data_IF_902073111077
#
_entry.id   IF_902073111077
#
_cell.length_a   1.000
_cell.length_b   1.000
_cell.length_c   1.000
_cell.angle_alpha   90.00
_cell.angle_beta   90.00
_cell.angle_gamma   90.00
#
_symmetry.space_group_name_H-M   'P 1'
#
loop_
_entity.id
_entity.type
_entity.pdbx_description
1 polymer ?
#
# COMPACT_ATOMS: atom_id res chain seq x y z
N UNK A 1 11.96 16.92 -17.17
CA UNK A 1 11.34 16.07 -15.77
C UNK A 1 11.62 14.57 -16.66
N UNK A 2 12.47 13.64 -15.98
CA UNK A 2 12.62 12.43 -16.25
C UNK A 2 11.61 11.63 -15.59
N UNK A 3 10.78 11.06 -16.61
CA UNK A 3 9.62 10.22 -16.05
C UNK A 3 10.60 8.67 -15.75
N UNK A 4 10.77 8.97 -14.36
CA UNK A 4 11.35 7.54 -13.73
C UNK A 4 10.43 6.10 -13.72
N UNK A 5 10.17 5.18 -14.58
CA UNK A 5 9.69 4.28 -14.56
C UNK A 5 9.74 3.74 -12.27
N UNK A 6 8.55 3.90 -11.85
CA UNK A 6 8.52 3.50 -10.52
C UNK A 6 9.06 2.06 -10.89
N UNK A 7 9.72 1.53 -10.40
CA UNK A 7 10.82 0.23 -10.02
C UNK A 7 9.50 -0.30 -9.14
N UNK A 8 10.09 -1.96 -9.64
CA UNK A 8 9.46 -2.85 -8.45
C UNK A 8 9.75 -2.61 -7.62
N UNK A 9 10.90 -2.49 -7.21
CA UNK A 9 11.25 -2.28 -5.80
C UNK A 9 10.73 -1.25 -5.05
N UNK A 10 10.43 -0.02 -5.64
CA UNK A 10 9.67 1.04 -5.18
C UNK A 10 7.95 0.48 -4.74
N UNK A 11 7.57 0.00 -5.38
CA UNK A 11 6.44 -0.33 -5.35
C UNK A 11 6.02 -1.30 -4.42
N UNK A 12 6.97 -2.16 -3.68
CA UNK A 12 6.86 -3.46 -2.76
C UNK A 12 7.61 -2.56 -1.29
N UNK A 13 8.51 -1.53 -1.78
CA UNK A 13 8.42 -0.60 -0.48
C UNK A 13 7.46 0.01 0.29
N UNK A 14 7.10 0.58 -1.11
CA UNK A 14 5.51 1.43 -0.48
C UNK A 14 4.52 0.14 0.25
N UNK A 15 4.43 -1.01 -0.09
CA UNK A 15 3.65 -2.30 0.64
C UNK A 15 4.12 -2.14 1.74
N UNK A 16 5.61 -2.27 2.02
CA UNK A 16 5.61 -2.93 3.33
C UNK A 16 5.74 -1.33 3.88
N UNK A 17 6.00 -0.38 3.47
CA UNK A 17 5.42 1.14 4.50
C UNK A 17 4.41 1.09 4.79
N UNK A 18 3.44 0.33 3.98
CA UNK A 18 2.07 0.91 3.97
C UNK A 18 1.32 -0.22 5.20
N UNK A 19 2.09 -1.08 5.28
CA UNK A 19 1.86 -2.49 6.33
C UNK A 19 2.39 -2.47 7.62
N UNK A 20 3.10 -1.79 7.60
CA UNK A 20 4.04 -1.08 9.27
C UNK A 20 3.11 0.17 9.74
N UNK A 21 2.96 1.15 8.60
CA UNK A 21 2.04 2.05 8.91
C UNK A 21 0.60 1.76 9.68
N UNK A 22 0.15 0.93 8.51
CA UNK A 22 -1.31 0.21 9.15
C UNK A 22 -1.06 -0.73 10.88
N UNK A 23 -0.04 -1.25 10.85
CA UNK A 23 0.35 -2.13 12.31
C UNK A 23 0.27 -0.75 13.45
N UNK A 24 0.97 0.33 13.38
CA UNK A 24 1.44 1.17 14.18
C UNK A 24 0.00 1.42 14.87
N UNK A 25 -0.79 2.09 13.49
CA UNK A 25 -1.98 2.56 13.56
C UNK A 25 -3.23 1.55 14.55
N UNK A 26 -3.00 0.34 13.90
CA UNK A 26 -3.70 -0.67 14.77
C UNK A 26 -3.42 -0.89 16.31
N UNK A 27 -2.24 -1.13 16.49
CA UNK A 27 -1.63 -0.55 17.56
C UNK A 27 -2.23 0.62 18.63
N UNK A 28 -1.78 1.55 17.61
CA UNK A 28 -2.27 3.30 18.30
C UNK A 28 -3.20 3.20 18.95
N UNK A 29 -4.31 2.75 18.10
CA UNK A 29 -5.71 3.09 18.10
C UNK A 29 -6.34 2.18 19.39
N UNK A 30 -6.98 2.33 20.39
CA UNK A 30 -7.55 1.73 21.61
C UNK A 30 -8.81 1.30 21.32
N UNK A 31 -9.73 1.30 20.06
CA UNK A 31 -11.08 1.29 19.33
C UNK A 31 -10.78 0.95 17.99
N UNK A 32 -10.88 0.09 17.33
CA UNK A 32 -11.14 -0.37 15.82
C UNK A 32 -12.59 0.21 15.49
N UNK A 33 -12.41 1.39 15.40
CA UNK A 33 -13.58 2.08 14.30
C UNK A 33 -14.29 1.66 13.18
N UNK A 34 -15.06 1.27 12.50
CA UNK A 34 -15.62 0.91 11.23
C UNK A 34 -14.89 2.00 9.92
N UNK A 35 -14.63 3.05 10.20
CA UNK A 35 -14.37 4.10 9.50
C UNK A 35 -12.91 3.71 9.09
N UNK A 36 -12.03 3.12 10.32
CA UNK A 36 -10.61 2.95 10.61
C UNK A 36 -10.56 1.84 9.51
N UNK A 37 -11.53 1.00 9.67
CA UNK A 37 -11.14 -0.37 8.85
C UNK A 37 -11.11 -0.07 7.35
N UNK A 38 -12.48 0.52 7.13
CA UNK A 38 -12.94 0.52 5.52
C UNK A 38 -11.51 1.85 4.77
N UNK A 39 -10.89 2.57 5.68
CA UNK A 39 -9.85 3.44 5.40
C UNK A 39 -8.71 2.56 5.01
N UNK A 40 -8.58 1.51 5.67
CA UNK A 40 -7.24 0.75 5.45
C UNK A 40 -7.52 -0.18 3.95
N UNK A 41 -9.08 -0.23 4.00
CA UNK A 41 -8.93 -0.98 3.21
C UNK A 41 -8.76 -0.32 1.62
N UNK A 42 -9.12 0.74 1.71
CA UNK A 42 -9.48 1.75 0.43
C UNK A 42 -7.86 1.85 0.12
N UNK A 43 -7.06 2.41 1.13
CA UNK A 43 -6.06 2.61 0.71
C UNK A 43 -4.81 1.49 0.44
N UNK A 44 -5.60 0.54 0.71
CA UNK A 44 -4.77 -1.05 0.36
C UNK A 44 -4.84 -1.17 -1.21
N UNK A 45 -5.90 -0.79 -1.80
CA UNK A 45 -6.55 -0.89 -2.87
C UNK A 45 -6.02 -0.20 -4.09
N UNK A 46 -5.78 0.97 -3.56
CA UNK A 46 -4.59 1.86 -4.23
C UNK A 46 -3.40 1.48 -4.35
N UNK A 47 -2.48 1.17 -3.42
CA UNK A 47 -1.54 0.92 -3.10
C UNK A 47 -1.34 -0.51 -4.11
N UNK A 48 -2.41 -1.50 -3.83
CA UNK A 48 -2.44 -2.74 -4.33
C UNK A 48 -2.55 -2.75 -6.14
N UNK A 49 -3.13 -1.94 -6.94
CA UNK A 49 -3.58 -1.44 -8.51
C UNK A 49 -1.87 -1.33 -9.10
N UNK A 50 -1.11 -0.79 -8.40
CA UNK A 50 0.03 -0.30 -9.22
C UNK A 50 1.01 -1.51 -9.03
N UNK A 51 0.96 -2.53 -8.24
CA UNK A 51 1.49 -4.07 -8.05
C UNK A 51 1.11 -4.74 -9.46
N UNK A 52 0.25 -4.89 -9.37
CA UNK A 52 -0.80 -5.76 -10.31
C UNK A 52 -0.57 -5.41 -11.60
N UNK A 53 -0.67 -4.22 -12.01
CA UNK A 53 0.13 -3.57 -13.13
C UNK A 53 1.68 -3.65 -13.90
N UNK A 54 2.36 -3.88 -12.97
CA UNK A 54 3.77 -4.27 -12.84
C UNK A 54 4.06 -5.60 -13.09
N UNK A 55 3.56 -6.55 -12.53
CA UNK A 55 3.14 -8.08 -12.31
C UNK A 55 3.07 -8.67 -13.88
N UNK A 56 2.15 -8.12 -14.62
CA UNK A 56 1.72 -8.49 -16.04
C UNK A 56 2.94 -8.15 -16.74
N UNK A 57 4.31 -7.37 -16.93
CA UNK A 57 5.43 -7.90 -17.55
C UNK A 57 6.40 -8.94 -17.17
N UNK A 58 6.10 -9.75 -17.35
CA UNK A 58 6.57 -10.95 -17.35
C UNK A 58 6.68 -11.56 -18.74
N UNK A 59 7.25 -11.04 -20.27
CA UNK A 59 7.66 -11.60 -21.00
C UNK A 59 8.10 -10.40 -21.87
#
# INVERSE_FOLDING_TARGET
>A
MARRKITNTQAVCIILLWGFLVYILLTSTKTIDFMTVFSIVASGIIVFVPLYKNRKRPS
#
